data_IF_038241501309
#
_entry.id   IF_038241501309
#
_cell.length_a   1.000
_cell.length_b   1.000
_cell.length_c   1.000
_cell.angle_alpha   90.00
_cell.angle_beta   90.00
_cell.angle_gamma   90.00
#
_symmetry.space_group_name_H-M   'P 1'
#
loop_
_entity.id
_entity.type
_entity.pdbx_description
1 polymer ?
#
# COMPACT_ATOMS: atom_id res chain seq x y z
N UNK A 1 10.94 48.15 16.27
CA UNK A 1 10.50 47.36 17.47
C UNK A 1 9.78 46.40 16.67
N UNK A 2 9.10 47.24 15.86
CA UNK A 2 7.89 47.13 15.17
C UNK A 2 7.97 45.84 13.82
N UNK A 3 9.20 45.93 13.38
CA UNK A 3 10.48 44.94 12.00
C UNK A 3 10.63 43.44 12.56
N UNK A 4 10.70 43.67 13.84
CA UNK A 4 10.90 42.37 14.34
C UNK A 4 9.55 41.29 14.65
N UNK A 5 8.97 41.51 14.87
CA UNK A 5 7.40 41.26 15.11
C UNK A 5 6.71 40.79 13.32
N UNK A 6 7.28 41.59 12.81
CA UNK A 6 6.45 41.07 11.05
C UNK A 6 7.45 39.95 10.68
N UNK A 7 9.15 39.85 11.11
CA UNK A 7 9.84 39.48 10.44
C UNK A 7 9.61 37.75 11.20
N UNK A 8 9.22 37.72 12.36
CA UNK A 8 8.49 36.38 13.05
C UNK A 8 7.31 35.80 12.89
N UNK A 9 6.44 36.50 12.54
CA UNK A 9 4.71 36.48 11.85
C UNK A 9 5.15 35.90 10.36
N UNK A 10 6.33 36.41 9.56
CA UNK A 10 6.45 35.80 7.95
C UNK A 10 7.45 34.72 7.89
N UNK A 11 8.29 34.63 9.33
CA UNK A 11 8.84 33.08 9.39
C UNK A 11 7.66 32.25 10.05
N UNK A 12 7.08 32.30 10.51
CA UNK A 12 5.62 31.23 11.25
C UNK A 12 4.62 31.01 9.57
N UNK A 13 4.41 32.01 9.03
CA UNK A 13 3.46 31.34 8.12
C UNK A 13 4.65 30.70 6.85
N UNK A 14 5.40 31.18 6.86
CA UNK A 14 6.62 29.86 6.30
C UNK A 14 6.84 28.55 6.26
N UNK A 15 6.87 28.25 7.42
CA UNK A 15 7.00 26.97 7.94
C UNK A 15 5.48 25.97 8.21
N UNK A 16 4.09 27.10 8.09
CA UNK A 16 2.97 26.12 7.46
C UNK A 16 3.03 25.99 6.11
N UNK A 17 3.54 26.56 5.15
CA UNK A 17 3.50 25.62 3.91
C UNK A 17 4.31 24.06 3.66
N UNK A 18 4.98 23.62 4.52
CA UNK A 18 5.85 22.23 4.36
C UNK A 18 4.94 20.98 4.61
N UNK A 19 4.02 21.46 5.54
CA UNK A 19 3.50 20.31 5.42
C UNK A 19 1.52 19.82 4.84
N UNK A 20 1.94 20.56 3.89
CA UNK A 20 0.86 19.96 3.00
C UNK A 20 1.06 18.76 2.02
N UNK A 21 2.21 18.71 1.93
CA UNK A 21 3.13 17.36 0.56
C UNK A 21 2.03 16.39 1.17
N UNK A 22 0.78 15.99 1.16
CA UNK A 22 0.44 14.62 1.37
C UNK A 22 0.70 13.83 0.09
N UNK A 23 1.83 13.01 0.34
CA UNK A 23 2.47 12.00 -0.39
C UNK A 23 1.34 10.88 -0.22
N UNK A 24 0.08 10.48 -1.58
CA UNK A 24 -0.31 9.40 -1.60
C UNK A 24 0.12 8.28 -2.22
N UNK A 25 0.90 8.21 -1.52
CA UNK A 25 1.92 6.78 -1.78
C UNK A 25 1.45 5.63 -0.86
N UNK A 26 1.12 4.72 -1.26
CA UNK A 26 1.31 3.42 -0.36
C UNK A 26 2.62 2.88 -0.17
N UNK A 27 2.87 2.31 1.11
CA UNK A 27 4.38 2.29 1.69
C UNK A 27 3.83 0.90 2.06
N UNK A 28 4.69 0.11 1.85
CA UNK A 28 5.08 -1.33 2.26
C UNK A 28 5.18 -1.18 3.59
N UNK A 29 4.74 -1.50 4.97
CA UNK A 29 5.02 -1.51 6.15
C UNK A 29 6.13 -2.78 6.04
N UNK A 30 6.79 -2.55 7.48
CA UNK A 30 7.46 -3.53 8.01
C UNK A 30 7.45 -5.01 7.70
N UNK A 31 6.14 -4.87 9.00
CA UNK A 31 5.16 -6.28 8.71
C UNK A 31 4.87 -6.64 7.47
N UNK A 32 4.55 -5.73 6.65
CA UNK A 32 4.21 -6.24 4.96
C UNK A 32 5.29 -6.93 4.26
N UNK A 33 6.52 -6.71 4.73
CA UNK A 33 7.39 -6.97 3.86
C UNK A 33 8.08 -8.56 4.46
N UNK A 34 7.71 -9.01 5.42
CA UNK A 34 7.77 -10.39 5.60
C UNK A 34 6.53 -11.27 4.89
N UNK A 35 5.35 -10.52 3.86
CA UNK A 35 4.84 -11.19 3.58
C UNK A 35 4.98 -11.40 2.13
N UNK A 36 4.79 -12.92 1.79
CA UNK A 36 5.63 -12.99 0.31
C UNK A 36 4.59 -13.10 -0.55
N UNK A 37 5.41 -12.59 -1.81
CA UNK A 37 3.91 -12.85 -2.58
C UNK A 37 4.69 -13.85 -3.64
N UNK A 38 3.48 -15.33 -3.62
CA UNK A 38 3.82 -16.59 -4.19
C UNK A 38 3.27 -16.91 -5.18
N UNK A 39 3.50 -17.62 -6.14
CA UNK A 39 2.56 -18.44 -6.85
C UNK A 39 1.82 -19.76 -6.90
N UNK A 40 0.90 -19.77 -7.02
CA UNK A 40 -0.26 -21.02 -6.44
C UNK A 40 0.78 -22.18 -6.36
N UNK A 41 1.56 -22.42 -7.01
CA UNK A 41 2.37 -23.90 -7.24
C UNK A 41 3.42 -23.86 -5.50
N UNK A 42 3.81 -22.48 -5.44
CA UNK A 42 4.57 -22.29 -4.18
C UNK A 42 3.61 -22.71 -2.75
N UNK A 43 2.50 -22.24 -2.44
CA UNK A 43 1.53 -22.69 -1.53
C UNK A 43 1.50 -23.72 -1.28
N UNK A 44 1.40 -24.94 -1.84
CA UNK A 44 1.31 -26.26 -1.82
C UNK A 44 0.93 -26.68 -0.55
N UNK A 45 2.38 -26.26 0.16
CA UNK A 45 2.63 -27.31 1.54
C UNK A 45 1.92 -26.12 3.13
N UNK A 46 1.11 -25.12 2.15
CA UNK A 46 0.41 -23.83 3.50
C UNK A 46 -0.67 -23.99 3.23
N UNK A 47 -1.23 -23.45 4.66
CA UNK A 47 -2.45 -23.33 5.27
C UNK A 47 -3.50 -22.32 4.74
N UNK A 48 -4.27 -21.71 3.85
CA UNK A 48 -5.19 -21.07 3.34
C UNK A 48 -5.66 -20.16 4.87
N UNK A 49 -5.83 -19.38 4.81
CA UNK A 49 -5.98 -18.78 6.25
C UNK A 49 -7.37 -17.69 5.84
N UNK A 50 -7.70 -17.23 4.67
CA UNK A 50 -7.98 -16.47 4.06
C UNK A 50 -8.25 -15.86 2.77
N UNK A 51 -9.12 -14.13 2.56
CA UNK A 51 -8.65 -13.88 1.11
C UNK A 51 -8.81 -12.46 1.39
N UNK A 52 -8.18 -11.53 0.74
CA UNK A 52 -8.54 -9.91 0.86
C UNK A 52 -8.62 -9.60 -0.25
N UNK A 53 -9.15 -8.57 -0.63
CA UNK A 53 -9.44 -8.02 -1.73
C UNK A 53 -8.83 -6.55 -1.24
N UNK A 54 -7.92 -5.73 -2.28
CA UNK A 54 -7.49 -4.58 -2.39
C UNK A 54 -8.00 -3.97 -3.89
N UNK A 55 -8.12 -2.62 -3.59
CA UNK A 55 -8.45 -1.68 -4.35
C UNK A 55 -7.51 -0.08 -4.39
N UNK A 56 -7.06 0.69 -5.51
CA UNK A 56 -6.35 1.73 -5.65
C UNK A 56 -7.42 2.80 -5.53
N UNK A 57 -7.08 3.99 -4.63
CA UNK A 57 -7.96 4.96 -4.58
C UNK A 57 -8.21 5.71 -5.99
N UNK A 58 -7.17 5.90 -6.93
CA UNK A 58 -7.38 6.52 -8.16
C UNK A 58 -8.05 4.82 -9.21
N UNK A 59 -8.94 4.84 -9.13
CA UNK A 59 -9.17 3.61 -10.08
C UNK A 59 -9.71 4.71 -11.42
N UNK A 60 -10.02 5.58 -11.45
CA UNK A 60 -10.74 6.54 -12.42
C UNK A 60 -9.53 6.70 -13.51
N UNK A 61 -8.30 6.97 -12.59
CA UNK A 61 -6.93 7.59 -13.78
C UNK A 61 -6.69 6.82 -15.09
N UNK A 62 -7.04 7.02 -16.27
CA UNK A 62 -7.25 6.25 -17.53
C UNK A 62 -5.89 5.69 -17.44
N UNK A 63 -5.09 6.23 -17.43
CA UNK A 63 -3.70 6.64 -18.11
C UNK A 63 -2.71 5.84 -17.15
N UNK A 64 -2.97 5.45 -15.93
CA UNK A 64 -1.82 4.55 -14.84
C UNK A 64 -1.42 3.62 -15.84
N UNK A 65 -0.09 3.83 -15.55
CA UNK A 65 0.97 2.62 -15.81
C UNK A 65 0.96 1.48 -15.16
N UNK A 66 0.04 0.25 -16.13
CA UNK A 66 -0.66 -1.27 -15.16
C UNK A 66 0.14 -1.63 -14.28
N UNK A 67 1.51 -1.33 -14.87
CA UNK A 67 2.49 -2.31 -13.65
C UNK A 67 2.78 -1.85 -12.50
N UNK A 68 2.52 -0.12 -12.13
CA UNK A 68 2.45 0.72 -10.97
C UNK A 68 1.09 0.51 -10.21
N UNK A 69 0.06 0.03 -10.59
CA UNK A 69 -1.33 -0.02 -10.37
C UNK A 69 -1.01 -1.86 -9.69
N UNK A 70 -0.64 -2.66 -10.25
CA UNK A 70 -0.38 -3.90 -9.66
C UNK A 70 0.44 -4.16 -8.73
N UNK A 71 1.89 -3.28 -8.73
CA UNK A 71 2.67 -3.09 -7.71
C UNK A 71 1.73 -2.61 -6.39
N UNK A 72 1.22 -1.36 -6.76
CA UNK A 72 0.79 -0.72 -5.63
C UNK A 72 -0.59 -1.80 -4.63
N UNK A 73 -1.22 -2.49 -5.49
CA UNK A 73 -2.08 -3.75 -5.08
C UNK A 73 -1.48 -4.53 -4.69
N UNK A 74 -0.38 -4.74 -5.16
CA UNK A 74 0.18 -5.98 -3.90
C UNK A 74 0.51 -5.55 -2.64
N UNK A 75 1.51 -4.35 -2.96
CA UNK A 75 1.92 -4.03 -1.84
C UNK A 75 0.70 -3.37 -0.63
N UNK A 76 -0.93 -3.20 -0.91
CA UNK A 76 -1.54 -3.45 -0.34
C UNK A 76 -1.90 -4.47 0.61
N UNK A 77 -1.79 -5.63 -0.35
CA UNK A 77 -2.54 -7.11 0.16
C UNK A 77 -1.47 -7.33 0.80
N UNK A 78 -0.44 -7.56 1.11
CA UNK A 78 0.73 -7.61 1.89
C UNK A 78 0.37 -7.01 3.08
N UNK A 79 0.33 -5.66 2.99
CA UNK A 79 0.20 -4.87 4.32
C UNK A 79 -1.09 -5.61 5.23
N UNK A 80 -2.37 -6.14 4.37
CA UNK A 80 -3.74 -6.51 4.88
C UNK A 80 -3.36 -7.80 5.46
N UNK A 81 -2.45 -8.84 4.68
CA UNK A 81 -2.05 -9.90 5.51
C UNK A 81 -1.43 -9.92 6.40
N UNK A 82 -0.60 -9.00 6.93
CA UNK A 82 0.18 -9.38 8.13
C UNK A 82 -0.47 -10.36 9.54
N UNK A 83 -1.79 -9.69 9.84
CA UNK A 83 -1.99 -10.75 10.52
C UNK A 83 -2.99 -12.01 10.81
N UNK A 84 -3.03 -12.35 9.28
CA UNK A 84 -3.21 -13.72 9.11
C UNK A 84 -2.09 -14.70 8.74
N UNK A 85 -1.73 -14.10 7.57
CA UNK A 85 -0.59 -15.16 7.05
C UNK A 85 0.96 -14.54 6.68
N UNK A 86 1.50 -15.02 6.33
CA UNK A 86 3.01 -14.97 5.57
C UNK A 86 3.48 -14.99 4.38
N UNK A 87 1.99 -15.18 3.73
CA UNK A 87 1.94 -14.91 1.63
C UNK A 87 0.95 -15.18 0.99
N UNK A 88 0.70 -14.43 0.31
CA UNK A 88 -0.06 -14.19 -0.53
C UNK A 88 0.01 -14.53 -2.00
N UNK A 89 -1.50 -15.18 -2.76
CA UNK A 89 -1.36 -15.27 -4.05
C UNK A 89 -2.19 -14.87 -4.58
N UNK A 90 -2.26 -14.40 -6.00
CA UNK A 90 -3.38 -13.58 -6.53
C UNK A 90 -4.32 -14.53 -6.95
N UNK A 91 -5.88 -14.19 -6.43
CA UNK A 91 -6.76 -15.33 -7.01
C UNK A 91 -7.72 -14.52 -7.99
N UNK A 92 -7.31 -13.32 -8.70
CA UNK A 92 -8.27 -12.44 -9.57
C UNK A 92 -6.90 -11.56 -10.60
N UNK A 93 -7.55 -11.76 -11.63
CA UNK A 93 -6.77 -10.61 -12.47
C UNK A 93 -6.62 -9.33 -12.20
N UNK A 94 -6.30 -8.26 -12.46
CA UNK A 94 -6.83 -6.82 -11.53
C UNK A 94 -7.66 -6.42 -12.83
N UNK A 95 -8.33 -5.84 -12.26
CA UNK A 95 -9.45 -5.17 -12.82
C UNK A 95 -10.53 -3.88 -12.25
N UNK A 96 -10.34 -2.49 -12.74
CA UNK A 96 -10.41 -1.49 -12.95
C UNK A 96 -10.24 -1.20 -11.25
N UNK A 97 -9.06 -1.35 -11.17
CA UNK A 97 -7.81 -0.56 -10.22
C UNK A 97 -8.17 -1.54 -8.90
N UNK A 98 -8.81 -2.87 -9.32
CA UNK A 98 -9.14 -4.00 -7.95
C UNK A 98 -8.39 -5.43 -8.11
N UNK A 99 -8.18 -5.70 -7.35
CA UNK A 99 -7.43 -7.26 -7.15
C UNK A 99 -7.74 -7.99 -5.86
N UNK A 100 -8.28 -9.23 -5.96
CA UNK A 100 -8.17 -10.41 -5.30
C UNK A 100 -6.90 -11.24 -4.38
N UNK A 101 -7.07 -11.74 -3.40
CA UNK A 101 -5.55 -12.30 -3.19
C UNK A 101 -6.30 -13.90 -2.00
N UNK A 102 -5.80 -15.00 -1.86
CA UNK A 102 -6.06 -15.77 -1.17
C UNK A 102 -4.63 -15.52 0.08
N UNK A 103 -4.81 -15.75 1.15
CA UNK A 103 -3.38 -15.73 2.14
C UNK A 103 -3.39 -16.99 2.49
N UNK A 104 -2.38 -17.06 2.77
CA UNK A 104 -1.82 -18.09 3.12
C UNK A 104 -0.35 -18.13 4.61
N UNK A 105 -0.75 -19.30 5.37
CA UNK A 105 0.25 -19.61 6.22
C UNK A 105 1.58 -20.47 5.90
N UNK A 106 2.78 -19.94 5.79
CA UNK A 106 3.57 -20.96 4.73
C UNK A 106 4.41 -21.06 6.40
N UNK A 107 4.74 -20.73 7.14
CA UNK A 107 5.64 -20.51 8.44
C UNK A 107 5.26 -20.67 9.47
N UNK A 108 5.31 -22.46 10.06
CA UNK A 108 4.38 -22.79 11.28
C UNK A 108 4.78 -22.16 12.40
#
# INVERSE_FOLDING_TARGET
METRRLFLIAALLFTMSFTLSSCTYVRLTPEGENVAVLTQGEVADCVRTGTTTVEVLEKVIINRNSDRVTQELRTLARNRAVDRGDAIVASSAVEDGEQSFVVYRCRG
#
